data_IF_972822488890
#
_entry.id   IF_972822488890
#
_cell.length_a   1.000
_cell.length_b   1.000
_cell.length_c   1.000
_cell.angle_alpha   90.00
_cell.angle_beta   90.00
_cell.angle_gamma   90.00
#
_symmetry.space_group_name_H-M   'P 1'
#
loop_
_entity.id
_entity.type
_entity.pdbx_description
1 polymer ?
#
# COMPACT_ATOMS: atom_id res chain seq x y z
N UNK A 1 -64.23 -11.43 34.58
CA UNK A 1 -62.76 -12.06 33.95
C UNK A 1 -63.08 -12.76 33.07
N UNK A 2 -62.81 -11.87 31.06
CA UNK A 2 -62.53 -12.87 30.62
C UNK A 2 -61.34 -12.47 29.49
N UNK A 3 -60.29 -13.16 29.64
CA UNK A 3 -59.44 -13.06 28.76
C UNK A 3 -59.58 -13.35 27.37
N UNK A 4 -59.18 -12.47 26.36
CA UNK A 4 -59.42 -12.26 25.02
C UNK A 4 -57.90 -12.94 24.16
N UNK A 5 -57.23 -13.49 24.03
CA UNK A 5 -55.92 -14.12 23.41
C UNK A 5 -55.27 -13.60 22.25
N UNK A 6 -54.41 -12.85 22.61
CA UNK A 6 -53.77 -11.91 21.88
C UNK A 6 -53.09 -12.62 20.82
N UNK A 7 -53.31 -12.77 19.70
CA UNK A 7 -52.74 -13.83 18.65
C UNK A 7 -51.62 -12.82 18.18
N UNK A 8 -50.74 -13.68 18.61
CA UNK A 8 -49.14 -12.97 17.98
C UNK A 8 -48.85 -13.67 16.82
N UNK A 9 -49.19 -12.49 15.75
CA UNK A 9 -48.48 -12.64 14.30
C UNK A 9 -47.20 -13.35 14.31
N UNK A 10 -46.68 -14.57 13.74
CA UNK A 10 -45.33 -15.14 13.55
C UNK A 10 -44.60 -13.77 12.14
N UNK A 11 -44.22 -12.61 12.77
CA UNK A 11 -43.50 -12.24 11.37
C UNK A 11 -42.10 -13.23 11.66
N UNK A 12 -42.72 -13.95 10.51
CA UNK A 12 -40.76 -14.18 9.96
C UNK A 12 -39.69 -13.61 10.03
N UNK A 13 -38.91 -13.08 10.83
CA UNK A 13 -38.09 -11.91 10.23
C UNK A 13 -37.41 -12.72 9.62
N UNK A 14 -37.26 -12.57 8.12
CA UNK A 14 -36.45 -13.20 7.60
C UNK A 14 -35.61 -11.86 7.08
N UNK A 15 -34.41 -11.91 8.02
CA UNK A 15 -32.79 -11.57 8.22
C UNK A 15 -32.51 -11.17 6.68
N UNK A 16 -32.33 -10.60 6.41
CA UNK A 16 -31.49 -10.29 5.17
C UNK A 16 -29.98 -10.66 5.58
N UNK A 17 -29.53 -12.27 5.85
CA UNK A 17 -28.08 -12.40 6.35
C UNK A 17 -27.16 -12.55 4.96
N UNK A 18 -27.18 -11.69 4.47
CA UNK A 18 -26.43 -11.81 3.07
C UNK A 18 -25.72 -10.20 2.59
N UNK A 19 -26.14 -8.63 3.59
CA UNK A 19 -25.42 -7.47 3.23
C UNK A 19 -24.09 -7.90 3.67
N UNK A 20 -23.32 -7.83 2.57
CA UNK A 20 -21.99 -7.61 2.29
C UNK A 20 -20.98 -7.93 4.12
N UNK A 21 -20.65 -8.88 3.76
CA UNK A 21 -19.15 -9.49 4.99
C UNK A 21 -17.77 -8.98 3.72
N UNK A 22 -18.07 -7.37 2.78
CA UNK A 22 -16.69 -7.24 2.24
C UNK A 22 -15.93 -6.62 3.44
N UNK A 23 -14.69 -7.31 3.49
CA UNK A 23 -14.86 -7.93 5.08
C UNK A 23 -13.87 -6.86 6.51
N UNK A 24 -13.89 -6.83 7.70
CA UNK A 24 -13.63 -6.84 8.39
C UNK A 24 -12.06 -6.42 8.38
N UNK A 25 -12.04 -7.63 7.92
CA UNK A 25 -10.04 -7.74 7.36
C UNK A 25 -9.78 -6.92 6.57
N UNK A 26 -10.50 -6.25 6.02
CA UNK A 26 -9.66 -5.47 4.19
C UNK A 26 -9.93 -3.93 5.22
N UNK A 27 -11.42 -3.45 5.54
CA UNK A 27 -11.38 -2.27 6.82
C UNK A 27 -9.99 -2.08 7.98
N UNK A 28 -9.88 -2.94 8.23
CA UNK A 28 -8.91 -3.01 9.30
C UNK A 28 -7.48 -2.74 8.57
N UNK A 29 -6.91 -3.94 7.48
CA UNK A 29 -5.64 -3.72 6.79
C UNK A 29 -5.71 -2.44 6.28
N UNK A 30 -6.68 -1.41 5.91
CA UNK A 30 -6.84 0.16 5.44
C UNK A 30 -6.66 0.62 6.22
N UNK A 31 -6.95 1.09 7.56
CA UNK A 31 -6.57 1.96 8.78
C UNK A 31 -5.11 1.60 8.83
N UNK A 32 -4.07 0.34 9.21
CA UNK A 32 -2.91 0.25 9.04
C UNK A 32 -2.12 0.58 7.84
N UNK A 33 -2.40 0.37 7.22
CA UNK A 33 -1.78 1.19 6.00
C UNK A 33 -1.96 2.76 5.71
N UNK A 34 -3.16 3.15 6.19
CA UNK A 34 -3.17 4.27 6.19
C UNK A 34 -2.36 5.46 7.70
N UNK A 35 -1.89 4.59 8.76
CA UNK A 35 -1.48 4.84 9.71
C UNK A 35 0.05 4.75 10.02
N UNK A 36 0.33 3.38 8.88
CA UNK A 36 1.81 3.19 8.73
C UNK A 36 2.47 4.33 7.63
N UNK A 37 1.32 4.76 6.49
CA UNK A 37 1.76 5.98 5.64
C UNK A 37 1.74 7.24 5.97
N UNK A 38 0.92 7.50 6.92
CA UNK A 38 0.93 8.97 7.92
C UNK A 38 2.62 8.83 8.63
N UNK A 39 2.83 8.34 9.41
CA UNK A 39 4.08 8.02 9.99
C UNK A 39 5.53 7.62 9.04
N UNK A 40 5.48 7.32 7.75
CA UNK A 40 6.48 7.50 7.05
C UNK A 40 6.82 8.91 6.14
N UNK A 41 5.47 9.77 6.41
CA UNK A 41 5.43 10.54 5.63
C UNK A 41 5.41 12.13 6.67
N UNK A 42 5.41 11.60 7.61
CA UNK A 42 5.39 12.92 8.87
C UNK A 42 4.32 13.80 8.87
N UNK A 43 3.33 13.05 8.39
CA UNK A 43 1.56 13.66 8.02
C UNK A 43 0.93 14.02 9.39
N UNK A 44 -0.01 14.78 10.18
CA UNK A 44 -0.30 14.48 11.06
C UNK A 44 -1.63 13.83 10.80
N UNK A 45 -2.67 13.12 11.93
CA UNK A 45 -3.65 12.44 12.59
C UNK A 45 -5.07 13.00 11.53
N UNK A 46 -4.77 14.24 11.87
CA UNK A 46 -6.43 15.35 11.49
C UNK A 46 -6.09 15.59 9.76
N UNK A 47 -4.97 15.20 8.91
CA UNK A 47 -5.26 15.55 7.69
C UNK A 47 -5.80 14.51 7.16
N UNK A 48 -6.67 14.87 5.71
CA UNK A 48 -7.16 14.47 4.84
C UNK A 48 -6.58 13.51 3.91
N UNK A 49 -7.60 12.21 3.57
CA UNK A 49 -6.79 11.74 2.60
C UNK A 49 -6.15 11.86 2.07
N UNK A 50 -6.70 12.95 1.25
CA UNK A 50 -6.19 13.45 -0.26
C UNK A 50 -4.71 14.12 -0.14
N UNK A 51 -4.93 15.04 0.81
CA UNK A 51 -3.35 15.83 1.74
C UNK A 51 -2.12 14.62 2.10
N UNK A 52 -3.00 13.49 2.60
CA UNK A 52 -1.60 11.80 2.93
C UNK A 52 -1.18 11.82 1.83
N UNK A 53 -2.40 11.47 0.67
CA UNK A 53 -1.92 10.75 -0.63
C UNK A 53 -0.62 11.62 -1.38
N UNK A 54 -1.23 13.53 -1.36
CA UNK A 54 -0.44 14.34 -2.10
C UNK A 54 1.03 14.15 -0.89
N UNK A 55 1.23 14.30 0.01
CA UNK A 55 2.17 13.88 0.96
C UNK A 55 2.96 12.77 0.80
N UNK A 56 2.61 11.76 0.46
CA UNK A 56 3.38 10.71 -0.15
C UNK A 56 3.99 11.04 -1.09
N UNK A 57 3.44 11.58 -2.50
CA UNK A 57 4.23 11.58 -3.65
C UNK A 57 4.89 12.58 -3.84
N UNK A 58 4.89 13.63 -3.00
CA UNK A 58 6.61 14.51 -2.69
C UNK A 58 6.95 13.89 -2.23
N UNK A 59 6.86 13.04 -1.06
CA UNK A 59 7.84 12.44 -0.17
C UNK A 59 8.87 11.18 -1.25
N UNK A 60 8.42 10.39 -2.19
CA UNK A 60 9.18 9.84 -3.00
C UNK A 60 9.89 10.38 -3.87
N UNK A 61 9.16 11.51 -4.38
CA UNK A 61 10.05 12.69 -5.53
C UNK A 61 11.34 13.14 -4.61
N UNK A 62 11.19 13.07 -3.38
CA UNK A 62 12.26 13.92 -2.79
C UNK A 62 13.24 12.49 -2.59
N UNK A 63 12.53 12.00 -2.06
CA UNK A 63 13.89 10.37 -1.95
C UNK A 63 14.04 10.34 -3.12
N UNK A 64 13.59 10.16 -4.79
CA UNK A 64 14.31 10.10 -6.04
C UNK A 64 15.17 10.76 -6.13
N UNK A 65 15.10 12.43 -5.54
CA UNK A 65 16.22 13.52 -6.05
C UNK A 65 16.99 13.37 -5.38
N UNK A 66 16.84 12.71 -3.82
CA UNK A 66 18.40 12.33 -2.68
C UNK A 66 19.06 10.91 -3.89
N UNK A 67 18.39 10.27 -3.97
CA UNK A 67 19.11 8.64 -4.83
C UNK A 67 19.55 9.60 -6.21
N UNK A 68 19.10 10.29 -6.98
CA UNK A 68 20.02 10.79 -8.04
C UNK A 68 21.05 11.69 -7.92
N UNK A 69 20.77 12.40 -7.04
CA UNK A 69 22.16 13.41 -6.54
C UNK A 69 22.99 12.54 -5.66
N UNK A 70 22.69 11.35 -4.97
CA UNK A 70 23.86 10.49 -3.96
C UNK A 70 25.01 9.91 -5.19
N UNK A 71 25.91 10.91 -5.53
CA UNK A 71 27.01 10.41 -6.18
C UNK A 71 27.71 9.07 -5.18
N UNK A 72 27.55 9.23 -4.08
CA UNK A 72 28.03 7.80 -3.44
C UNK A 72 28.07 6.73 -3.94
N UNK A 73 26.56 6.13 -4.48
CA UNK A 73 26.53 5.17 -5.01
C UNK A 73 26.76 5.14 -6.71
N UNK A 74 27.40 5.95 -7.62
CA UNK A 74 28.20 5.59 -8.63
C UNK A 74 29.56 4.96 -8.44
N UNK A 75 29.46 4.12 -9.46
CA UNK A 75 30.67 3.18 -9.46
C UNK A 75 31.65 3.95 -9.68
N UNK A 76 32.93 4.21 -8.83
CA UNK A 76 33.70 5.00 -9.40
C UNK A 76 34.63 4.81 -10.73
N UNK A 77 34.64 6.12 -10.96
CA UNK A 77 35.06 5.90 -12.99
C UNK A 77 36.33 4.68 -13.36
N UNK A 78 37.16 4.67 -12.30
CA UNK A 78 38.21 3.57 -12.73
C UNK A 78 37.59 2.06 -12.30
N UNK A 79 36.02 1.86 -11.78
CA UNK A 79 36.22 0.50 -11.66
C UNK A 79 34.93 0.07 -13.03
N UNK A 80 34.57 1.03 -13.55
CA UNK A 80 33.42 1.36 -14.68
C UNK A 80 34.70 0.82 -16.26
N UNK A 81 35.85 0.81 -15.87
CA UNK A 81 36.69 0.60 -17.00
C UNK A 81 37.85 -1.09 -16.73
N UNK A 82 37.19 -1.16 -15.76
CA UNK A 82 37.24 -2.82 -15.35
C UNK A 82 36.06 -3.88 -15.76
N UNK A 83 35.09 -3.29 -15.49
CA UNK A 83 33.80 -3.84 -15.58
C UNK A 83 33.67 -4.03 -17.42
N UNK A 84 33.54 -3.01 -17.92
CA UNK A 84 34.05 -2.87 -19.23
C UNK A 84 34.96 -3.88 -20.04
N UNK A 85 35.81 -4.06 -19.66
CA UNK A 85 37.02 -5.26 -19.85
C UNK A 85 36.68 -6.32 -19.78
N UNK A 86 36.06 -6.20 -18.44
CA UNK A 86 35.96 -7.66 -17.99
C UNK A 86 34.45 -8.12 -18.38
N UNK A 87 33.69 -8.13 -19.08
CA UNK A 87 33.21 -8.51 -20.07
C UNK A 87 33.34 -9.30 -21.51
N UNK A 88 33.78 -10.47 -21.25
CA UNK A 88 34.90 -11.97 -21.68
C UNK A 88 33.73 -11.93 -22.67
N UNK A 89 33.64 -11.88 -24.02
CA UNK A 89 32.25 -12.47 -25.11
C UNK A 89 32.67 -13.66 -25.06
N UNK A 90 31.61 -14.34 -24.59
CA UNK A 90 31.41 -15.51 -24.91
C UNK A 90 30.93 -15.63 -26.85
N UNK A 91 32.25 -16.19 -27.30
CA UNK A 91 32.88 -16.35 -28.93
C UNK A 91 32.80 -17.67 -28.90
N UNK A 92 30.86 -18.05 -29.13
CA UNK A 92 31.11 -19.81 -28.85
C UNK A 92 31.23 -19.66 -30.59
N UNK A 93 32.31 -20.04 -31.19
CA UNK A 93 32.13 -20.20 -32.57
C UNK A 93 31.57 -21.75 -32.65
N UNK A 94 30.49 -21.80 -33.18
CA UNK A 94 29.92 -23.24 -33.52
C UNK A 94 30.56 -23.22 -34.86
N UNK A 95 31.18 -24.62 -35.34
CA UNK A 95 31.99 -25.16 -36.22
C UNK A 95 30.76 -25.38 -37.27
#
# INVERSE_FOLDING_TARGET
MKAMHRETRPASSISPAGRIRKSSAERKEKLKVESTLRRLVGSDDDSSQLELVLSAIRYIRELQSQLENDKENELPDGLQDLFARCSVTKSTTTA
#
